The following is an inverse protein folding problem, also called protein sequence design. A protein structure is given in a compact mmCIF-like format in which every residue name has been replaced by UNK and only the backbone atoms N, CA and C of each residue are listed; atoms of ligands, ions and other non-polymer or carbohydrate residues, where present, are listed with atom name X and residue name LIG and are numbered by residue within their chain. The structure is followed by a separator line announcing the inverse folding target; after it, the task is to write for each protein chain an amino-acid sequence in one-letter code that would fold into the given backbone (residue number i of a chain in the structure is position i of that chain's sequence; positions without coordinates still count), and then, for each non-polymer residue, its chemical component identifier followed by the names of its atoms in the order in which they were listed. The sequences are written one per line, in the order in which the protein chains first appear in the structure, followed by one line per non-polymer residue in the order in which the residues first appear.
data_IF_541044189398
#
_entry.id   IF_541044189398
#
_cell.length_a   1.000
_cell.length_b   1.000
_cell.length_c   1.000
_cell.angle_alpha   90.00
_cell.angle_beta   90.00
_cell.angle_gamma   90.00
#
_symmetry.space_group_name_H-M   'P 1'
#
loop_
_entity.id
_entity.type
_entity.pdbx_description
1 polymer ?
#
# COMPACT_ATOMS: atom_id res chain seq x y z
N UNK A 1 -6.02 14.56 -3.31
CA UNK A 1 -6.58 13.56 -4.01
C UNK A 1 -7.95 13.41 -4.39
N UNK A 2 -8.84 13.86 -3.22
CA UNK A 2 -10.52 13.96 -3.50
C UNK A 2 -10.94 15.00 -4.06
N UNK A 3 -9.95 16.29 -3.96
CA UNK A 3 -10.31 17.48 -4.50
C UNK A 3 -10.29 17.31 -6.14
N UNK A 4 -9.05 17.04 -6.56
CA UNK A 4 -8.77 16.70 -7.71
C UNK A 4 -9.42 15.71 -8.63
N UNK A 5 -10.40 14.54 -8.10
CA UNK A 5 -10.65 13.75 -8.88
C UNK A 5 -12.34 14.28 -8.48
N UNK A 6 -12.64 15.59 -8.06
CA UNK A 6 -13.53 16.03 -7.77
C UNK A 6 -13.57 16.88 -9.19
N UNK A 7 -12.73 17.39 -9.32
CA UNK A 7 -12.50 18.69 -10.48
C UNK A 7 -12.26 17.89 -11.69
N UNK A 8 -12.46 15.97 -11.49
CA UNK A 8 -12.07 15.56 -13.07
C UNK A 8 -10.54 15.30 -13.29
N UNK A 9 -9.56 16.11 -12.74
CA UNK A 9 -8.44 16.18 -13.13
C UNK A 9 -7.90 14.61 -12.98
N UNK A 10 -8.13 13.72 -12.25
CA UNK A 10 -7.61 12.44 -11.86
C UNK A 10 -8.73 11.53 -12.42
N UNK A 11 -8.33 11.15 -13.82
CA UNK A 11 -8.65 9.41 -14.47
C UNK A 11 -8.11 8.39 -13.99
N UNK A 12 -9.02 7.45 -13.23
CA UNK A 12 -8.25 6.19 -13.07
C UNK A 12 -9.06 5.32 -14.53
N UNK A 13 -7.44 4.71 -15.02
CA UNK A 13 -7.73 3.58 -16.10
C UNK A 13 -6.98 2.32 -15.71
N UNK A 14 -7.67 1.21 -16.36
CA UNK A 14 -6.34 0.03 -15.95
C UNK A 14 -5.25 0.22 -16.44
N UNK A 15 -4.25 -0.67 -15.65
CA UNK A 15 -3.12 -0.57 -16.57
C UNK A 15 -3.12 -0.83 -18.14
N UNK A 16 -2.01 -0.08 -18.93
CA UNK A 16 -1.60 -0.21 -19.56
C UNK A 16 -0.89 -1.61 -19.99
N UNK A 17 -0.73 -1.78 -21.51
CA UNK A 17 -0.15 -3.27 -21.91
C UNK A 17 1.60 -3.19 -22.14
N UNK A 18 1.34 -2.02 -22.67
CA UNK A 18 2.87 -1.24 -23.02
C UNK A 18 3.09 0.23 -23.47
N UNK A 19 4.40 0.40 -23.81
CA UNK A 19 4.57 1.75 -24.04
C UNK A 19 4.96 1.47 -25.96
N UNK A 20 4.66 2.78 -25.86
CA UNK A 20 4.72 3.34 -27.37
C UNK A 20 6.26 4.54 -27.88
N UNK A 21 6.35 5.03 -28.95
CA UNK A 21 7.19 5.99 -28.99
C UNK A 21 6.48 7.82 -27.78
N UNK A 22 5.43 7.48 -28.07
CA UNK A 22 4.66 9.18 -28.50
C UNK A 22 3.74 8.74 -26.79
N UNK A 23 3.49 7.48 -25.90
CA UNK A 23 2.46 7.37 -25.06
C UNK A 23 2.18 5.78 -24.43
N UNK A 24 1.47 5.39 -23.89
CA UNK A 24 0.82 3.99 -23.53
C UNK A 24 -0.14 3.49 -24.81
N UNK A 25 0.08 1.91 -25.02
CA UNK A 25 -1.22 1.64 -25.31
C UNK A 25 -1.79 0.15 -24.43
N UNK A 26 -3.11 0.06 -24.83
CA UNK A 26 -4.12 -0.89 -24.63
C UNK A 26 -4.57 -1.49 -25.56
N UNK A 27 -4.14 -2.90 -25.59
CA UNK A 27 -4.57 -4.05 -26.93
C UNK A 27 -6.47 -4.47 -26.83
N UNK A 28 -6.66 -5.20 -25.89
CA UNK A 28 -7.89 -4.79 -25.03
C UNK A 28 -8.58 -4.20 -24.11
N UNK A 29 -8.62 -2.85 -23.69
CA UNK A 29 -9.19 -1.93 -22.74
C UNK A 29 -10.79 -2.21 -22.56
N UNK A 30 -11.35 -1.86 -21.69
CA UNK A 30 -12.76 -0.91 -21.99
C UNK A 30 -13.39 -0.45 -23.04
N UNK A 31 -12.32 -0.11 -23.58
CA UNK A 31 -13.06 1.00 -24.76
C UNK A 31 -12.43 0.65 -25.80
N UNK A 32 -11.84 -0.67 -26.15
CA UNK A 32 -11.14 -1.53 -27.35
C UNK A 32 -9.63 -0.90 -27.04
N UNK A 33 -8.92 -1.93 -28.16
CA UNK A 33 -7.86 -0.83 -28.55
C UNK A 33 -7.29 0.26 -28.67
N UNK A 34 -6.69 1.12 -27.72
CA UNK A 34 -6.34 2.16 -28.13
C UNK A 34 -4.77 2.76 -27.90
N UNK A 35 -4.32 3.75 -27.87
CA UNK A 35 -3.35 4.43 -27.64
C UNK A 35 -3.21 5.77 -27.09
N UNK A 36 -2.79 5.83 -25.99
CA UNK A 36 -2.62 7.90 -25.03
C UNK A 36 -1.44 7.84 -25.35
N UNK A 37 -1.00 9.64 -25.85
CA UNK A 37 -0.61 10.12 -25.82
C UNK A 37 0.08 10.17 -24.45
N UNK A 38 1.51 10.56 -23.85
CA UNK A 38 2.05 11.16 -22.57
C UNK A 38 2.94 11.41 -22.87
N UNK A 39 3.30 12.94 -22.23
CA UNK A 39 4.96 13.43 -22.28
C UNK A 39 5.82 12.88 -21.15
N UNK A 40 5.10 12.36 -19.72
CA UNK A 40 6.11 11.72 -18.89
C UNK A 40 4.93 10.35 -18.65
N UNK A 41 5.67 9.59 -17.71
CA UNK A 41 5.39 8.65 -17.29
C UNK A 41 5.77 8.70 -15.87
N UNK A 42 5.01 8.51 -14.79
CA UNK A 42 5.68 8.26 -12.98
C UNK A 42 4.97 6.92 -12.80
N UNK A 43 6.43 6.23 -12.80
CA UNK A 43 6.22 4.90 -11.91
C UNK A 43 5.88 5.02 -10.13
N UNK A 44 4.66 4.91 -9.47
CA UNK A 44 4.16 5.08 -8.55
C UNK A 44 3.76 4.00 -7.79
N UNK A 45 4.92 2.90 -7.85
CA UNK A 45 4.29 0.86 -7.61
C UNK A 45 4.19 0.76 -6.49
N UNK A 46 4.47 1.95 -5.48
CA UNK A 46 4.29 1.12 -4.10
C UNK A 46 5.40 0.31 -3.41
N UNK A 47 5.23 0.11 -2.40
CA UNK A 47 6.31 -1.39 -1.98
C UNK A 47 5.68 -2.47 -1.31
N UNK A 48 6.68 -3.69 -0.98
CA UNK A 48 5.30 -4.87 -1.39
C UNK A 48 6.68 -4.96 -0.03
N UNK A 49 5.61 -5.68 1.03
CA UNK A 49 6.05 -5.87 2.51
C UNK A 49 7.24 -7.20 2.43
N UNK A 50 8.49 -6.75 3.23
CA UNK A 50 9.08 -7.96 2.78
C UNK A 50 8.98 -8.16 4.33
N UNK A 51 8.25 -9.59 4.27
CA UNK A 51 7.70 -10.22 5.27
C UNK A 51 7.97 -11.84 5.27
N UNK A 52 9.66 -11.91 4.59
CA UNK A 52 9.75 -12.87 4.83
C UNK A 52 10.48 -14.10 5.98
N UNK A 53 10.97 -13.09 6.66
CA UNK A 53 11.60 -13.74 8.37
C UNK A 53 9.92 -14.14 9.20
N UNK A 54 8.96 -13.80 8.76
CA UNK A 54 8.04 -14.01 9.69
C UNK A 54 7.12 -15.50 9.05
N UNK A 55 7.41 -16.16 7.94
CA UNK A 55 6.75 -16.88 6.68
C UNK A 55 6.69 -18.31 8.08
N UNK A 56 8.08 -18.72 9.23
CA UNK A 56 7.19 -19.42 9.80
C UNK A 56 5.95 -19.56 10.82
N UNK A 57 5.86 -18.15 11.10
CA UNK A 57 4.70 -17.92 11.89
C UNK A 57 3.29 -18.25 11.43
N UNK A 58 2.95 -18.31 10.13
CA UNK A 58 1.96 -18.27 8.72
C UNK A 58 0.48 -17.21 9.56
N UNK A 59 1.53 -16.03 9.23
CA UNK A 59 0.47 -15.07 9.93
C UNK A 59 -0.60 -14.41 8.70
N UNK A 60 0.11 -14.48 7.31
CA UNK A 60 0.26 -14.10 6.26
C UNK A 60 -1.70 -14.31 5.86
N UNK A 61 -2.66 -13.47 5.11
CA UNK A 61 -3.81 -13.47 4.59
C UNK A 61 -3.61 -13.45 3.09
N UNK A 62 -4.61 -14.09 2.29
CA UNK A 62 -3.99 -14.85 1.25
C UNK A 62 -3.97 -13.70 0.36
N UNK A 63 -4.16 -12.47 0.89
CA UNK A 63 -4.10 -11.36 -0.02
C UNK A 63 -2.21 -10.73 0.04
N UNK A 64 -1.75 -11.66 0.92
CA UNK A 64 -0.17 -11.44 1.14
C UNK A 64 -0.09 -10.10 2.67
N UNK A 65 -1.08 -9.81 3.22
CA UNK A 65 -1.11 -9.11 4.68
C UNK A 65 -1.12 -9.99 5.74
N UNK A 66 -0.61 -9.13 6.99
CA UNK A 66 -1.10 -9.82 8.17
C UNK A 66 -2.44 -9.07 8.60
N UNK A 67 -2.85 -9.46 9.13
CA UNK A 67 -4.10 -9.21 9.86
C UNK A 67 -3.41 -8.64 11.50
N UNK A 68 -4.38 -6.93 11.19
CA UNK A 68 -3.70 -6.06 12.68
C UNK A 68 -4.74 -5.45 13.12
N UNK A 69 -4.85 -5.23 14.18
CA UNK A 69 -5.19 -4.08 15.22
C UNK A 69 -4.40 -3.08 15.32
N UNK A 70 -4.58 -2.04 15.11
CA UNK A 70 -3.88 -0.80 14.98
C UNK A 70 -2.09 -1.49 14.47
N UNK A 71 -1.05 -1.64 15.24
CA UNK A 71 -0.03 -2.11 14.93
C UNK A 71 0.29 -3.91 15.14
N UNK A 72 -0.74 -3.79 16.27
CA UNK A 72 -0.65 -5.49 16.48
C UNK A 72 -0.97 -6.64 15.87
N UNK A 73 -0.86 -7.80 15.59
CA UNK A 73 -0.73 -8.70 14.90
C UNK A 73 -2.07 -9.63 15.57
N UNK A 74 -3.28 -9.59 15.25
CA UNK A 74 -4.27 -10.38 15.56
C UNK A 74 -4.19 -11.80 15.57
N UNK A 75 -3.57 -12.57 14.91
CA UNK A 75 -3.35 -13.99 15.40
C UNK A 75 -2.03 -14.20 16.05
N UNK A 76 -1.03 -13.04 16.43
CA UNK A 76 0.50 -12.89 17.20
C UNK A 76 0.64 -11.74 18.15
N UNK A 77 -0.41 -11.74 18.99
CA UNK A 77 -0.51 -10.42 20.14
C UNK A 77 1.13 -10.17 20.97
N UNK A 78 1.95 -10.51 20.29
CA UNK A 78 3.20 -10.50 20.81
C UNK A 78 3.92 -9.56 19.56
N UNK A 79 3.71 -9.67 18.52
CA UNK A 79 4.00 -8.80 17.49
C UNK A 79 3.64 -7.54 16.90
N UNK A 80 3.84 -6.27 17.01
CA UNK A 80 3.67 -5.63 16.23
C UNK A 80 4.57 -5.28 15.18
N UNK A 81 3.38 -5.13 13.97
CA UNK A 81 3.84 -4.46 12.33
C UNK A 81 3.77 -2.79 12.98
N UNK A 82 5.11 -1.53 11.94
CA UNK A 82 5.54 -0.69 12.26
C UNK A 82 5.77 -0.28 10.46
N UNK A 83 5.63 0.67 9.84
CA UNK A 83 5.52 1.25 8.77
C UNK A 83 5.46 0.45 7.45
N UNK A 84 4.09 -0.57 7.70
CA UNK A 84 3.11 -0.82 6.38
C UNK A 84 2.15 -0.30 5.90
N UNK A 85 2.34 1.04 5.88
CA UNK A 85 1.49 1.64 4.84
C UNK A 85 -0.23 1.39 5.92
N UNK A 86 -0.95 1.82 4.53
CA UNK A 86 -2.74 1.37 4.92
C UNK A 86 -2.72 0.53 6.06
N UNK A 87 -2.51 -0.89 6.36
CA UNK A 87 -2.54 -2.05 7.02
C UNK A 87 -2.52 -1.33 8.37
N UNK A 88 -1.22 -0.43 8.76
CA UNK A 88 -0.86 -0.24 10.21
C UNK A 88 -1.26 1.02 10.47
N UNK A 89 -1.80 1.75 9.27
CA UNK A 89 -1.94 3.35 9.75
C UNK A 89 -2.28 4.18 8.46
N UNK A 90 -2.78 5.14 8.03
CA UNK A 90 -2.69 6.11 6.92
C UNK A 90 -1.01 6.74 7.03
N UNK A 91 -0.27 6.44 6.57
CA UNK A 91 0.99 7.26 5.93
C UNK A 91 2.04 6.44 7.15
N UNK A 92 1.63 5.57 7.84
CA UNK A 92 2.39 4.56 8.36
C UNK A 92 3.76 4.39 8.22
N UNK A 93 4.08 4.04 6.75
CA UNK A 93 5.08 3.98 5.34
C UNK A 93 5.93 5.17 5.46
N UNK A 94 6.04 6.27 6.27
CA UNK A 94 6.21 7.60 6.02
C UNK A 94 7.24 7.96 7.16
N UNK A 95 8.64 8.50 7.30
CA UNK A 95 8.71 8.95 7.77
C UNK A 95 8.04 10.00 8.99
N UNK A 96 7.43 10.98 8.71
CA UNK A 96 5.92 11.91 9.75
C UNK A 96 5.64 11.08 9.75
N UNK A 97 4.77 9.93 9.15
CA UNK A 97 3.23 9.26 9.72
C UNK A 97 4.15 7.82 10.60
N UNK A 98 5.41 7.46 10.86
CA UNK A 98 5.75 5.99 11.55
C UNK A 98 5.68 6.27 13.20
N UNK A 99 6.04 7.91 13.29
CA UNK A 99 5.75 8.31 14.84
C UNK A 99 5.26 7.96 15.91
N UNK A 100 3.80 8.10 15.24
CA UNK A 100 2.62 7.99 15.92
C UNK A 100 2.76 6.63 16.12
N UNK A 101 2.30 6.04 14.92
CA UNK A 101 2.23 4.28 15.11
C UNK A 101 3.03 3.66 15.73
N UNK A 102 4.22 4.16 16.14
CA UNK A 102 6.05 3.40 17.28
C UNK A 102 5.09 3.72 18.49
N UNK A 103 4.68 4.99 18.70
CA UNK A 103 4.12 5.40 19.83
C UNK A 103 3.15 4.97 20.41
N UNK A 104 1.87 4.12 19.84
CA UNK A 104 1.02 3.37 20.02
C UNK A 104 1.32 1.97 20.02
N UNK A 105 2.44 1.48 19.23
CA UNK A 105 2.76 0.18 19.64
C UNK A 105 3.60 0.29 21.11
N UNK A 106 4.17 1.01 21.23
CA UNK A 106 5.14 1.00 22.62
C UNK A 106 3.89 1.15 23.92
N UNK A 107 3.09 1.85 23.89
CA UNK A 107 1.90 2.01 24.92
C UNK A 107 1.36 0.50 25.30
N UNK A 108 0.91 0.06 24.08
CA UNK A 108 0.27 -1.15 24.22
C UNK A 108 1.03 -2.08 25.05
N UNK A 109 2.59 -2.78 24.28
CA UNK A 109 3.70 -3.41 24.63
C UNK A 109 3.58 -3.26 26.12
N UNK A 110 3.73 -2.17 26.50
CA UNK A 110 3.58 -1.53 28.48
C UNK A 110 2.84 -1.81 28.87
N UNK A 111 1.37 -1.84 28.66
CA UNK A 111 -0.11 -2.48 28.94
C UNK A 111 -0.03 -3.48 29.17
N UNK A 112 0.53 -4.58 28.29
CA UNK A 112 0.63 -5.95 28.47
C UNK A 112 1.77 -6.23 29.26
N UNK A 113 3.05 -5.54 29.70
CA UNK A 113 4.00 -5.48 30.54
C UNK A 113 3.46 -5.78 31.80
N UNK A 114 2.76 -5.07 32.17
CA UNK A 114 2.10 -4.45 33.94
C UNK A 114 1.14 -5.60 34.20
#
# INVERSE_FOLDING_TARGET
VLAARERGVLHAASMFEGLTRDGVYWADGEHGAHEQPADVIVWATGFRPALAHLRGMQLREPDGTIAVEGTRAVREPALHLIGYGDWTGPGSATLIGVGRTARDAVEQLLARAA
#
